data_IF_595184059881
#
_entry.id   IF_595184059881
#
_cell.length_a   1.000
_cell.length_b   1.000
_cell.length_c   1.000
_cell.angle_alpha   90.00
_cell.angle_beta   90.00
_cell.angle_gamma   90.00
#
_symmetry.space_group_name_H-M   'P 1'
#
loop_
_entity.id
_entity.type
_entity.pdbx_description
1 polymer ?
#
# COMPACT_ATOMS: atom_id res chain seq x y z
N UNK A 1 27.76 9.30 -15.18
CA UNK A 1 26.65 9.60 -14.88
C UNK A 1 26.03 7.70 -13.72
N UNK A 2 26.17 8.00 -12.60
CA UNK A 2 25.84 6.93 -11.66
C UNK A 2 24.34 6.50 -11.77
N UNK A 3 23.80 5.34 -11.89
CA UNK A 3 22.50 5.10 -11.85
C UNK A 3 22.21 4.59 -10.67
N UNK A 4 21.01 5.22 -10.06
CA UNK A 4 20.51 4.51 -8.96
C UNK A 4 19.53 3.47 -8.79
N UNK A 5 19.75 2.21 -8.03
CA UNK A 5 18.24 1.10 -8.86
C UNK A 5 17.68 1.13 -6.80
N UNK A 6 16.54 1.33 -7.08
CA UNK A 6 15.88 1.38 -5.88
C UNK A 6 15.01 0.83 -5.94
N UNK A 7 14.30 0.17 -4.73
CA UNK A 7 13.08 -1.32 -4.43
C UNK A 7 11.91 -0.50 -4.51
N UNK A 8 10.81 -0.71 -4.89
CA UNK A 8 9.58 -0.06 -5.03
C UNK A 8 8.83 -1.32 -3.99
N UNK A 9 8.48 -1.63 -2.68
CA UNK A 9 8.08 -2.79 -2.29
C UNK A 9 6.61 -2.48 -2.60
N UNK A 10 6.21 -4.35 -2.53
CA UNK A 10 4.74 -4.27 -2.73
C UNK A 10 4.12 -4.39 -1.38
N UNK A 11 2.95 -4.35 -0.96
CA UNK A 11 1.87 -4.73 0.05
C UNK A 11 1.08 -5.35 0.39
N UNK A 12 0.70 -6.31 1.41
CA UNK A 12 -0.32 -6.76 1.77
C UNK A 12 -1.44 -6.12 2.32
N UNK A 13 -2.72 -6.08 2.47
CA UNK A 13 -3.44 -5.72 3.48
C UNK A 13 -3.75 -7.25 4.08
N UNK A 14 -3.21 -7.29 5.79
CA UNK A 14 -3.55 -8.59 6.11
C UNK A 14 -5.14 -8.88 6.55
N UNK A 15 -5.97 -7.39 6.95
CA UNK A 15 -7.00 -7.58 6.97
C UNK A 15 -7.91 -6.12 6.58
N UNK A 16 -8.82 -6.06 5.79
CA UNK A 16 -9.09 -4.99 5.22
C UNK A 16 -10.79 -4.93 5.81
N UNK A 17 -11.72 -3.88 6.62
CA UNK A 17 -12.52 -3.65 7.13
C UNK A 17 -12.97 -2.09 6.63
N UNK A 18 -14.06 -2.01 5.60
CA UNK A 18 -14.48 -0.81 5.81
C UNK A 18 -16.02 -0.12 6.83
N UNK A 19 -15.06 0.78 7.43
CA UNK A 19 -16.10 1.18 8.13
C UNK A 19 -17.60 2.42 8.23
N UNK A 20 -17.31 2.90 6.92
CA UNK A 20 -18.12 3.61 6.47
C UNK A 20 -18.28 4.64 4.87
N UNK A 21 -18.98 5.18 4.73
CA UNK A 21 -18.70 6.17 3.52
C UNK A 21 -18.53 7.36 3.66
N UNK A 22 -17.26 8.40 3.34
CA UNK A 22 -17.57 9.56 3.34
C UNK A 22 -18.26 10.70 2.16
N UNK A 23 -18.28 12.14 2.75
CA UNK A 23 -18.90 12.34 1.73
C UNK A 23 -18.20 13.00 0.90
N UNK A 24 -16.62 12.50 0.68
CA UNK A 24 -15.92 12.69 -0.32
C UNK A 24 -16.20 11.94 -1.58
N UNK A 25 -16.48 10.39 -1.40
CA UNK A 25 -17.02 9.40 -1.84
C UNK A 25 -16.20 8.52 -1.73
N UNK A 26 -15.36 8.53 -0.95
CA UNK A 26 -14.49 7.48 -0.44
C UNK A 26 -14.48 6.15 0.65
N UNK A 27 -14.32 5.71 1.17
CA UNK A 27 -14.54 4.26 2.44
C UNK A 27 -13.36 4.97 3.59
N UNK A 28 -14.20 5.29 4.51
CA UNK A 28 -13.85 5.00 5.93
C UNK A 28 -12.85 3.47 6.05
N UNK A 29 -11.56 2.99 6.22
CA UNK A 29 -10.97 2.15 6.41
C UNK A 29 -10.06 2.15 7.53
N UNK A 30 -10.44 0.58 7.95
CA UNK A 30 -9.46 0.20 9.04
C UNK A 30 -8.61 -0.90 8.38
N UNK A 31 -7.12 -1.41 8.22
CA UNK A 31 -6.44 -2.09 7.86
C UNK A 31 -5.39 -2.41 8.45
N UNK A 32 -4.65 -3.51 8.26
CA UNK A 32 -2.77 -3.50 8.66
C UNK A 32 -2.50 -3.89 7.39
N UNK A 33 -1.27 -3.19 7.48
CA UNK A 33 -0.06 -2.88 6.43
C UNK A 33 0.68 -4.21 6.72
N UNK A 34 1.19 -5.31 6.02
CA UNK A 34 2.74 -5.78 5.66
C UNK A 34 3.46 -5.18 4.40
N UNK A 35 4.72 -4.91 4.36
CA UNK A 35 5.52 -4.65 3.09
C UNK A 35 6.19 -5.71 2.92
N UNK A 36 6.17 -6.28 1.98
CA UNK A 36 6.70 -7.15 1.41
C UNK A 36 8.05 -7.05 1.20
N UNK A 37 9.13 -8.24 0.98
CA UNK A 37 10.25 -8.17 0.77
C UNK A 37 10.41 -8.57 -0.84
N UNK A 38 9.79 -7.77 -1.47
CA UNK A 38 9.43 -8.21 -3.21
C UNK A 38 8.47 -6.50 -3.44
N UNK A 39 8.82 -6.28 -4.89
CA UNK A 39 8.66 -5.12 -5.29
C UNK A 39 9.41 -4.79 -6.36
N UNK A 40 8.71 -3.86 -7.49
CA UNK A 40 9.08 -3.62 -8.54
C UNK A 40 10.58 -2.75 -8.52
N UNK A 41 11.57 -2.72 -9.58
CA UNK A 41 12.99 -2.23 -9.15
C UNK A 41 12.81 -1.11 -10.20
N UNK A 42 13.56 0.12 -9.81
CA UNK A 42 13.59 1.30 -10.73
C UNK A 42 14.52 1.95 -10.86
#
# INVERSE_FOLDING_TARGET
>A
MKILRVCSPAKLNLFLHVTGRREDGYHTLQTVFQLLNWGDHM
#
